data_IF_337073444961
#
_entry.id   IF_337073444961
#
_cell.length_a   1.000
_cell.length_b   1.000
_cell.length_c   1.000
_cell.angle_alpha   90.00
_cell.angle_beta   90.00
_cell.angle_gamma   90.00
#
_symmetry.space_group_name_H-M   'P 1'
#
loop_
_entity.id
_entity.type
_entity.pdbx_description
1 polymer ?
#
# COMPACT_ATOMS: atom_id res chain seq x y z
N UNK A 1 -21.64 -3.39 26.47
CA UNK A 1 -20.25 -2.53 25.49
C UNK A 1 -20.90 -2.22 24.15
N UNK A 2 -20.36 -1.41 23.26
CA UNK A 2 -20.79 -0.84 21.91
C UNK A 2 -19.85 -2.16 21.02
N UNK A 3 -20.59 -2.36 20.05
CA UNK A 3 -19.69 -3.33 19.12
C UNK A 3 -19.07 -2.68 17.61
N UNK A 4 -19.04 -1.31 17.96
CA UNK A 4 -18.39 -0.04 16.96
C UNK A 4 -16.68 -0.02 18.03
N UNK A 5 -16.86 -0.20 18.90
CA UNK A 5 -15.60 -0.11 20.22
C UNK A 5 -14.77 -1.46 20.25
N UNK A 6 -16.20 -2.19 20.07
CA UNK A 6 -15.28 -3.82 19.92
C UNK A 6 -14.19 -4.23 18.78
N UNK A 7 -15.05 -3.77 17.53
CA UNK A 7 -14.32 -3.46 16.32
C UNK A 7 -12.81 -3.07 16.15
N UNK A 8 -13.13 -1.24 16.74
CA UNK A 8 -12.21 -0.70 16.45
C UNK A 8 -10.82 -1.12 17.10
N UNK A 9 -11.20 -1.63 18.68
CA UNK A 9 -9.81 -2.22 19.69
C UNK A 9 -10.00 -3.35 18.76
N UNK A 10 -10.21 -4.34 18.20
CA UNK A 10 -9.82 -5.39 17.33
C UNK A 10 -9.02 -4.94 15.85
N UNK A 11 -9.45 -4.10 15.59
CA UNK A 11 -8.90 -3.79 14.48
C UNK A 11 -7.71 -3.04 14.88
N UNK A 12 -7.16 -2.61 16.05
CA UNK A 12 -5.82 -2.01 16.69
C UNK A 12 -5.04 -2.83 17.02
N UNK A 13 -5.58 -3.80 17.43
CA UNK A 13 -4.65 -5.19 18.08
C UNK A 13 -4.08 -6.13 16.70
N UNK A 14 -4.97 -5.65 15.61
CA UNK A 14 -4.18 -6.48 13.97
C UNK A 14 -3.24 -5.43 13.85
N UNK A 15 -3.52 -4.17 13.19
CA UNK A 15 -2.39 -3.11 12.96
C UNK A 15 -0.93 -3.18 13.43
N UNK A 16 -1.26 -3.01 15.00
CA UNK A 16 -0.22 -3.15 15.89
C UNK A 16 0.62 -4.11 15.66
N UNK A 17 -0.05 -5.25 15.35
CA UNK A 17 0.30 -6.88 15.92
C UNK A 17 0.77 -6.88 17.35
N UNK A 18 0.76 -6.21 18.41
CA UNK A 18 0.30 -6.47 20.25
C UNK A 18 -0.53 -5.54 20.67
N UNK A 19 -1.10 -6.46 21.36
CA UNK A 19 -2.09 -6.17 22.29
C UNK A 19 -1.87 -4.92 23.34
N UNK A 20 -0.12 -4.74 23.82
CA UNK A 20 0.05 -3.82 24.27
C UNK A 20 0.38 -2.41 23.62
N UNK A 21 0.63 -2.60 22.49
CA UNK A 21 0.85 -1.44 21.34
C UNK A 21 -0.81 -0.91 21.33
N UNK A 22 -0.96 -1.96 20.76
CA UNK A 22 -2.82 -1.41 20.76
C UNK A 22 -3.47 -0.84 21.58
N UNK A 23 -3.20 -1.12 23.25
CA UNK A 23 -3.68 -0.36 24.59
C UNK A 23 -3.30 0.95 24.32
N UNK A 24 -2.28 1.13 23.99
CA UNK A 24 -1.25 2.91 24.13
C UNK A 24 -1.64 3.41 23.28
N UNK A 25 -1.90 3.10 21.86
CA UNK A 25 -2.91 3.63 21.36
C UNK A 25 -4.29 3.86 21.16
N UNK A 26 -5.24 3.28 21.85
CA UNK A 26 -6.38 3.64 22.01
C UNK A 26 -6.63 4.36 23.74
N UNK A 27 -5.33 4.85 24.59
CA UNK A 27 -5.81 5.12 25.34
C UNK A 27 -5.88 4.55 26.56
N UNK A 28 -5.76 3.11 26.40
CA UNK A 28 -6.66 2.05 27.07
C UNK A 28 -5.55 1.45 28.13
N UNK A 29 -6.25 0.52 28.91
CA UNK A 29 -5.57 -0.26 29.94
C UNK A 29 -5.23 -2.25 29.22
N UNK A 30 -4.23 -2.43 29.42
CA UNK A 30 -3.91 -3.47 28.44
C UNK A 30 -4.87 -4.31 29.24
N UNK A 31 -5.26 -4.66 29.87
CA UNK A 31 -6.37 -5.86 30.49
C UNK A 31 -7.96 -5.13 30.12
N UNK A 32 -8.16 -4.16 29.49
CA UNK A 32 -9.14 -4.06 28.84
C UNK A 32 -9.37 -4.34 27.49
N UNK A 33 -7.95 -4.13 27.07
CA UNK A 33 -8.07 -4.27 25.70
C UNK A 33 -8.10 -6.36 25.18
N UNK A 34 -7.64 -6.86 26.22
CA UNK A 34 -7.29 -8.30 26.58
C UNK A 34 -9.08 -9.06 26.58
N UNK A 35 -9.62 -8.12 27.40
CA UNK A 35 -10.72 -8.35 27.64
C UNK A 35 -11.71 -8.08 26.43
N UNK A 36 -11.99 -7.53 25.94
CA UNK A 36 -12.55 -6.72 24.87
C UNK A 36 -12.46 -7.85 23.56
N UNK A 37 -11.54 -8.25 23.48
CA UNK A 37 -10.76 -9.12 22.30
C UNK A 37 -11.40 -10.82 22.83
N UNK A 38 -11.38 -11.26 24.44
CA UNK A 38 -11.92 -12.58 25.15
C UNK A 38 -13.59 -12.55 24.88
N UNK A 39 -14.12 -11.14 25.19
CA UNK A 39 -15.40 -11.44 25.04
C UNK A 39 -16.20 -11.20 23.36
N UNK A 40 -14.92 -10.34 22.47
CA UNK A 40 -15.97 -11.05 21.38
C UNK A 40 -15.50 -12.06 20.83
N UNK A 41 -14.38 -12.84 21.24
CA UNK A 41 -14.19 -14.49 20.28
C UNK A 41 -15.54 -15.19 21.61
N UNK A 42 -15.97 -14.75 22.81
CA UNK A 42 -16.80 -15.78 23.15
C UNK A 42 -17.91 -15.33 22.84
N UNK A 43 -18.19 -14.10 22.00
CA UNK A 43 -19.72 -13.71 21.47
C UNK A 43 -19.77 -14.37 19.93
N UNK A 44 -18.88 -14.35 19.28
CA UNK A 44 -18.75 -15.16 17.85
C UNK A 44 -18.59 -16.41 17.73
N UNK A 45 -17.86 -17.41 19.10
CA UNK A 45 -17.76 -18.08 19.07
C UNK A 45 -16.07 -18.98 18.32
N UNK A 46 -15.72 -18.36 17.84
CA UNK A 46 -14.66 -18.47 17.27
C UNK A 46 -13.35 -17.70 17.84
N UNK A 47 -12.24 -18.46 17.72
CA UNK A 47 -10.94 -17.28 17.62
C UNK A 47 -10.95 -16.65 16.85
N UNK A 48 -10.41 -15.37 16.96
CA UNK A 48 -9.61 -14.48 15.72
C UNK A 48 -8.42 -13.90 15.86
N UNK A 49 -7.67 -14.44 16.71
CA UNK A 49 -6.24 -14.61 17.12
C UNK A 49 -5.85 -16.00 17.60
N UNK A 50 -4.16 -16.41 16.70
CA UNK A 50 -3.99 -17.68 17.36
C UNK A 50 -2.38 -16.85 18.32
N UNK A 51 -2.96 -17.33 19.66
CA UNK A 51 -1.90 -16.32 20.68
C UNK A 51 -0.58 -17.53 20.93
N UNK A 52 0.44 -17.46 20.41
CA UNK A 52 1.51 -18.20 20.73
C UNK A 52 2.23 -17.26 21.95
N UNK A 53 3.04 -17.48 22.86
CA UNK A 53 4.07 -17.10 23.64
C UNK A 53 5.40 -16.09 22.95
N UNK A 54 5.29 -16.01 21.74
CA UNK A 54 6.45 -15.37 20.84
C UNK A 54 5.74 -14.74 19.44
N UNK A 55 4.55 -14.86 19.26
CA UNK A 55 3.68 -13.79 18.39
C UNK A 55 2.27 -14.19 18.62
N UNK A 56 1.34 -13.17 18.19
CA UNK A 56 0.01 -12.35 17.49
C UNK A 56 0.07 -13.21 16.31
N UNK A 57 -0.84 -14.33 15.79
CA UNK A 57 -1.48 -14.32 14.23
C UNK A 57 -2.80 -14.68 14.30
N UNK A 58 -3.17 -13.76 13.33
CA UNK A 58 -5.26 -13.62 13.00
C UNK A 58 -5.18 -14.97 12.31
N UNK A 59 -6.47 -15.45 12.32
CA UNK A 59 -7.00 -16.40 11.98
C UNK A 59 -7.76 -16.39 11.04
N UNK A 60 -8.01 -17.05 10.28
CA UNK A 60 -9.14 -16.77 8.69
C UNK A 60 -10.37 -15.96 9.17
N UNK A 61 -11.16 -16.15 10.38
CA UNK A 61 -12.14 -15.40 11.31
C UNK A 61 -11.54 -14.22 11.36
N UNK A 62 -10.37 -14.14 12.29
CA UNK A 62 -10.13 -12.95 12.36
C UNK A 62 -9.54 -11.52 11.22
N UNK A 63 -9.47 -12.56 9.91
CA UNK A 63 -9.34 -11.57 8.67
C UNK A 63 -10.69 -11.12 8.49
N UNK A 64 -11.84 -11.97 8.33
CA UNK A 64 -12.96 -11.87 7.96
C UNK A 64 -13.37 -10.53 9.09
N UNK A 65 -13.35 -10.36 10.24
CA UNK A 65 -13.98 -9.74 11.33
C UNK A 65 -13.36 -8.20 11.00
N UNK A 66 -12.30 -8.58 10.65
CA UNK A 66 -11.03 -7.44 10.81
C UNK A 66 -11.77 -6.22 9.32
N UNK A 67 -11.54 -6.98 8.40
CA UNK A 67 -12.19 -6.33 6.87
C UNK A 67 -13.89 -6.13 7.21
N UNK A 68 -14.56 -6.41 7.74
CA UNK A 68 -15.81 -5.61 8.30
C UNK A 68 -15.95 -4.58 9.47
N UNK A 69 -14.95 -4.82 10.45
CA UNK A 69 -14.75 -4.10 11.14
C UNK A 69 -14.71 -2.64 10.96
N UNK A 70 -12.95 -2.44 9.82
CA UNK A 70 -12.99 -1.67 9.34
C UNK A 70 -14.16 -1.09 8.67
N UNK A 71 -14.46 -1.78 7.80
CA UNK A 71 -15.59 -0.79 6.82
C UNK A 71 -16.61 -0.22 7.45
N UNK A 72 -17.20 -0.98 8.67
CA UNK A 72 -18.30 -0.31 9.24
C UNK A 72 -17.99 0.86 10.17
N UNK A 73 -16.67 0.47 10.44
CA UNK A 73 -15.73 1.91 11.63
C UNK A 73 -15.73 2.99 10.71
N UNK A 74 -15.33 2.88 9.21
CA UNK A 74 -15.49 3.68 7.95
C UNK A 74 -16.94 4.60 8.07
N UNK A 75 -17.93 3.46 7.73
CA UNK A 75 -19.10 3.93 7.83
C UNK A 75 -19.45 5.09 8.54
N UNK A 76 -19.03 4.40 10.07
CA UNK A 76 -19.53 5.50 11.11
C UNK A 76 -18.84 6.82 10.74
N UNK A 77 -17.90 6.73 10.88
CA UNK A 77 -17.26 7.98 10.22
C UNK A 77 -17.60 8.88 9.45
N UNK A 78 -17.88 8.52 8.26
CA UNK A 78 -18.57 9.26 6.97
C UNK A 78 -19.98 9.42 7.62
N UNK A 79 -20.48 9.10 8.36
CA UNK A 79 -21.66 9.36 8.78
C UNK A 79 -21.65 10.99 9.81
N UNK A 80 -20.87 10.73 10.65
CA UNK A 80 -20.39 11.89 11.90
C UNK A 80 -19.33 13.06 10.44
N UNK A 81 -18.68 13.05 9.99
CA UNK A 81 -18.28 14.12 8.90
C UNK A 81 -19.05 14.14 8.12
N UNK A 82 -20.29 13.43 7.58
CA UNK A 82 -21.44 14.19 6.88
C UNK A 82 -22.12 14.93 7.33
N UNK A 83 -22.66 14.70 8.90
CA UNK A 83 -23.27 16.04 10.08
C UNK A 83 -22.38 16.85 10.58
N UNK A 84 -21.07 16.45 10.53
CA UNK A 84 -19.99 18.07 10.91
C UNK A 84 -19.71 18.91 9.22
N UNK A 85 -19.47 18.86 8.57
CA UNK A 85 -19.67 19.26 6.91
C UNK A 85 -21.12 19.93 6.81
N UNK A 86 -22.38 19.48 6.90
CA UNK A 86 -23.48 20.47 7.04
C UNK A 86 -23.26 21.62 8.17
N UNK A 87 -22.17 21.38 9.00
CA UNK A 87 -22.59 22.59 10.33
C UNK A 87 -21.12 23.81 9.99
N UNK A 88 -20.09 23.38 9.03
CA UNK A 88 -19.07 24.43 8.70
C UNK A 88 -18.71 24.49 6.96
N UNK A 89 -18.58 24.61 6.45
CA UNK A 89 -18.18 24.55 5.32
C UNK A 89 -16.50 24.38 5.10
N UNK A 90 -16.21 23.59 4.54
CA UNK A 90 -14.53 23.42 4.72
C UNK A 90 -13.59 24.47 3.92
N UNK A 91 -13.07 25.12 4.63
CA UNK A 91 -12.01 26.23 3.90
C UNK A 91 -11.00 26.26 4.51
N UNK A 92 -9.63 27.11 3.69
CA UNK A 92 -8.44 26.74 4.34
C UNK A 92 -7.10 26.08 3.36
N UNK A 93 -6.42 25.80 3.63
CA UNK A 93 -4.98 25.07 2.42
C UNK A 93 -4.92 23.10 3.44
N UNK A 94 -5.15 22.93 2.32
CA UNK A 94 -5.14 21.16 2.54
C UNK A 94 -3.94 20.79 2.09
N UNK A 95 -2.94 20.49 2.95
CA UNK A 95 -1.19 19.93 2.81
C UNK A 95 -1.30 18.68 2.72
N UNK A 96 -0.89 17.99 1.38
CA UNK A 96 -0.71 16.84 0.96
C UNK A 96 0.43 16.11 0.52
N UNK A 97 0.81 15.18 1.02
CA UNK A 97 1.86 14.67 0.28
C UNK A 97 1.53 13.29 -0.51
N UNK A 98 1.85 13.01 -1.77
CA UNK A 98 2.03 11.75 -2.08
C UNK A 98 2.79 11.12 -3.53
N UNK A 99 2.83 10.16 -3.52
CA UNK A 99 3.70 9.44 -4.93
C UNK A 99 3.18 9.85 -6.10
N UNK A 100 3.94 10.06 -7.10
CA UNK A 100 3.65 10.61 -8.30
C UNK A 100 2.34 9.87 -9.24
N UNK A 101 2.77 8.11 -9.07
CA UNK A 101 1.41 7.62 -9.00
C UNK A 101 0.56 7.21 -8.73
N UNK A 102 0.32 7.84 -7.57
CA UNK A 102 -1.01 8.12 -6.89
C UNK A 102 -1.51 9.37 -7.12
N UNK A 103 -0.96 10.64 -7.02
CA UNK A 103 -1.29 11.74 -7.78
C UNK A 103 -2.17 11.74 -8.93
N UNK A 104 -1.30 11.10 -10.07
CA UNK A 104 -1.57 10.98 -11.54
C UNK A 104 -2.79 10.17 -11.95
N UNK A 105 -2.64 8.70 -11.09
CA UNK A 105 -4.18 7.71 -11.42
C UNK A 105 -4.86 8.11 -10.55
N UNK A 106 -5.00 8.43 -9.22
CA UNK A 106 -5.77 8.73 -8.16
C UNK A 106 -6.32 9.47 -8.03
N UNK A 107 -5.90 10.54 -7.31
CA UNK A 107 -6.23 12.13 -7.04
C UNK A 107 -6.55 13.21 -8.44
N UNK A 108 -5.84 13.32 -9.36
CA UNK A 108 -6.38 13.85 -10.45
C UNK A 108 -7.27 13.90 -11.60
N UNK A 109 -7.74 12.89 -11.47
CA UNK A 109 -9.64 12.56 -11.82
C UNK A 109 -10.04 13.02 -11.34
N UNK A 110 -9.75 13.53 -9.98
CA UNK A 110 -10.89 13.59 -8.93
C UNK A 110 -11.05 15.35 -8.84
N UNK A 111 -9.52 15.82 -8.84
CA UNK A 111 -9.25 17.26 -8.59
C UNK A 111 -10.55 18.32 -9.18
N UNK A 112 -11.15 18.43 -10.25
CA UNK A 112 -12.28 19.18 -10.42
C UNK A 112 -13.44 19.02 -10.14
N UNK A 113 -13.87 17.82 -9.63
CA UNK A 113 -14.97 18.09 -8.76
C UNK A 113 -14.90 18.24 -7.72
N UNK A 114 -14.08 17.64 -6.88
CA UNK A 114 -13.00 17.95 -5.81
C UNK A 114 -13.30 20.15 -5.13
N UNK A 115 -12.72 20.21 -6.78
CA UNK A 115 -12.51 21.59 -6.33
C UNK A 115 -13.97 22.57 -6.88
N UNK A 116 -15.25 21.46 -7.27
CA UNK A 116 -16.21 22.45 -7.56
C UNK A 116 -17.56 22.72 -5.93
N UNK A 117 -16.97 21.75 -5.31
CA UNK A 117 -17.74 21.04 -4.10
C UNK A 117 -17.09 21.38 -3.08
N UNK A 118 -15.71 22.07 -2.86
CA UNK A 118 -15.14 23.09 -1.90
C UNK A 118 -14.42 23.74 -2.49
N UNK A 119 -14.95 24.89 -3.02
CA UNK A 119 -14.25 26.25 -3.42
C UNK A 119 -13.30 27.16 -2.64
N UNK A 120 -13.65 27.06 -1.13
CA UNK A 120 -12.97 27.93 0.01
C UNK A 120 -11.47 26.53 0.09
N UNK A 121 -11.56 25.45 -0.03
CA UNK A 121 -9.88 24.73 -0.08
C UNK A 121 -8.74 25.42 -1.27
N UNK A 122 -7.79 25.39 -0.50
CA UNK A 122 -6.59 25.59 -1.41
C UNK A 122 -5.64 24.17 -1.14
N UNK A 123 -5.88 23.64 -2.32
CA UNK A 123 -5.14 22.33 -2.33
C UNK A 123 -3.21 22.70 -2.81
N UNK A 124 -2.98 22.18 -1.60
CA UNK A 124 -1.27 22.34 -1.73
C UNK A 124 -0.75 20.72 -1.92
N UNK A 125 -0.11 20.54 -2.71
CA UNK A 125 0.08 19.01 -3.54
C UNK A 125 1.99 19.13 -3.34
N UNK A 126 2.77 18.15 -2.26
CA UNK A 126 3.93 18.03 -2.55
C UNK A 126 4.02 16.30 -3.16
N UNK A 127 4.48 16.33 -4.56
CA UNK A 127 4.50 15.25 -4.89
C UNK A 127 6.03 13.92 -4.58
N UNK A 128 6.12 13.67 -3.78
CA UNK A 128 7.12 12.69 -3.59
C UNK A 128 7.07 11.21 -2.93
N UNK A 129 8.14 10.50 -3.23
CA UNK A 129 8.08 8.87 -2.81
C UNK A 129 8.54 8.91 -1.14
N UNK A 130 9.06 10.24 -1.13
CA UNK A 130 10.36 9.55 0.47
C UNK A 130 9.28 10.22 1.63
N UNK A 131 9.15 9.35 2.65
CA UNK A 131 8.39 9.09 3.75
C UNK A 131 9.15 10.34 5.06
N UNK A 132 8.18 11.30 4.96
CA UNK A 132 9.16 12.83 5.40
C UNK A 132 7.99 12.60 6.93
N UNK A 133 8.36 13.33 7.76
CA UNK A 133 7.77 13.68 9.13
C UNK A 133 6.63 14.77 8.69
N UNK A 134 4.98 13.89 8.94
CA UNK A 134 4.30 15.05 8.82
C UNK A 134 3.94 16.32 9.41
N UNK A 135 4.20 15.84 10.30
CA UNK A 135 3.63 16.70 11.56
C UNK A 135 5.33 18.01 11.63
N UNK A 136 6.22 17.98 11.73
CA UNK A 136 7.09 18.90 11.32
C UNK A 136 7.15 19.45 10.07
N UNK A 137 6.51 18.92 9.17
CA UNK A 137 6.41 19.38 7.65
C UNK A 137 4.88 20.08 7.74
N UNK A 138 4.06 20.27 8.05
CA UNK A 138 2.60 20.56 8.59
C UNK A 138 1.70 19.78 7.33
N UNK A 139 1.87 18.47 7.17
CA UNK A 139 1.06 17.98 6.27
C UNK A 139 -0.23 17.85 7.34
N UNK A 140 -1.22 17.83 6.47
CA UNK A 140 -2.49 17.37 7.31
C UNK A 140 -2.84 16.22 6.37
N UNK A 141 -2.65 15.25 5.73
CA UNK A 141 -2.59 14.25 4.55
C UNK A 141 -1.33 13.66 4.01
N UNK A 142 -1.10 12.31 4.36
CA UNK A 142 -0.26 12.13 3.18
C UNK A 142 -1.02 10.34 2.67
N UNK A 143 -0.75 10.20 1.24
CA UNK A 143 -1.10 9.16 0.57
C UNK A 143 0.12 8.35 0.24
N UNK A 144 0.21 6.95 0.85
CA UNK A 144 1.38 5.99 0.74
C UNK A 144 1.27 4.83 -0.03
N UNK A 145 1.72 3.99 -0.45
CA UNK A 145 2.15 2.85 -1.01
C UNK A 145 2.74 1.64 -0.15
N UNK A 146 2.30 0.50 0.25
CA UNK A 146 3.19 -0.22 1.05
C UNK A 146 2.37 -0.32 2.58
N UNK A 147 3.19 -1.11 3.14
CA UNK A 147 2.64 -1.47 4.58
C UNK A 147 2.98 -0.30 5.21
N UNK A 148 1.93 0.17 5.94
CA UNK A 148 1.73 1.14 7.16
C UNK A 148 3.06 0.86 8.62
N UNK A 149 4.11 1.59 8.90
CA UNK A 149 4.42 1.41 9.61
C UNK A 149 4.00 1.71 11.00
N UNK A 150 4.14 1.32 12.42
CA UNK A 150 3.72 1.96 13.33
C UNK A 150 3.85 3.42 13.57
N UNK A 151 2.69 3.90 13.68
CA UNK A 151 2.77 5.66 14.00
C UNK A 151 1.79 5.79 14.71
N UNK A 152 2.40 7.14 15.53
CA UNK A 152 0.87 7.68 15.95
C UNK A 152 -0.30 8.54 15.41
N UNK A 153 -0.11 7.89 13.47
CA UNK A 153 -1.09 8.72 12.91
C UNK A 153 -1.98 7.60 12.39
N UNK A 154 -3.31 8.55 12.12
CA UNK A 154 -4.32 7.75 11.77
C UNK A 154 -3.81 6.83 10.22
N UNK A 155 -4.34 5.53 9.96
CA UNK A 155 -3.84 5.20 8.69
C UNK A 155 -5.39 4.64 8.23
N UNK A 156 -6.14 5.42 7.20
CA UNK A 156 -6.85 4.31 6.22
C UNK A 156 -6.67 3.73 5.16
N UNK A 157 -6.31 2.75 4.85
CA UNK A 157 -6.30 1.90 3.74
C UNK A 157 -7.49 2.30 2.41
N UNK A 158 -7.48 2.77 1.68
CA UNK A 158 -8.25 3.30 0.92
C UNK A 158 -8.38 2.39 -0.49
N UNK A 159 -7.18 1.64 -0.63
CA UNK A 159 -7.02 0.61 -2.38
C UNK A 159 -6.28 -0.51 -2.00
N UNK A 160 -6.20 -1.68 -2.47
CA UNK A 160 -5.63 -2.86 -2.97
C UNK A 160 -4.90 -2.63 -4.54
N UNK A 161 -3.44 -2.63 -4.64
CA UNK A 161 -3.55 -2.79 -6.57
C UNK A 161 -3.04 -4.14 -6.19
N UNK A 162 -2.82 -4.55 -7.53
CA UNK A 162 -1.97 -5.88 -7.67
C UNK A 162 -0.90 -5.44 -9.07
N UNK A 163 0.26 -6.12 -8.51
CA UNK A 163 1.38 -6.08 -9.41
C UNK A 163 1.61 -6.91 -10.63
N UNK A 164 1.61 -6.49 -11.63
CA UNK A 164 1.87 -7.40 -12.85
C UNK A 164 3.26 -7.12 -13.53
N UNK A 165 3.91 -8.61 -14.02
CA UNK A 165 5.02 -8.21 -14.69
C UNK A 165 4.50 -8.09 -15.94
N UNK A 166 5.24 -6.97 -16.95
CA UNK A 166 5.18 -6.80 -18.44
C UNK A 166 6.23 -6.32 -19.37
N UNK A 167 6.14 -6.51 -20.26
CA UNK A 167 7.47 -6.59 -21.30
C UNK A 167 6.42 -6.10 -22.55
N UNK A 168 7.41 -4.66 -23.27
CA UNK A 168 6.63 -5.05 -24.70
C UNK A 168 6.84 -5.91 -25.79
N UNK A 169 5.92 -5.93 -26.68
CA UNK A 169 5.95 -6.42 -27.39
C UNK A 169 7.29 -7.18 -28.33
N UNK A 170 8.30 -5.56 -28.90
CA UNK A 170 9.00 -5.88 -29.20
C UNK A 170 10.14 -6.58 -28.13
N UNK A 171 10.37 -6.44 -26.92
CA UNK A 171 11.36 -7.29 -25.88
C UNK A 171 11.19 -8.79 -26.22
N UNK A 172 9.45 -9.01 -25.96
CA UNK A 172 8.83 -10.87 -26.04
C UNK A 172 9.23 -11.49 -27.50
N UNK A 173 9.32 -10.85 -28.54
CA UNK A 173 10.04 -11.15 -29.85
C UNK A 173 11.07 -11.43 -29.91
N UNK A 174 12.11 -10.75 -29.59
CA UNK A 174 13.56 -10.55 -29.19
C UNK A 174 13.95 -11.77 -28.17
N UNK A 175 13.30 -11.78 -26.81
CA UNK A 175 13.71 -12.61 -26.14
C UNK A 175 13.13 -13.42 -25.55
N UNK A 176 11.66 -14.06 -26.16
CA UNK A 176 10.68 -14.95 -25.64
C UNK A 176 10.19 -14.70 -24.78
N UNK A 177 8.58 -15.03 -24.59
CA UNK A 177 7.56 -14.60 -23.41
C UNK A 177 8.21 -15.86 -22.38
N UNK A 178 7.91 -15.38 -21.02
CA UNK A 178 8.33 -16.53 -19.59
C UNK A 178 7.09 -17.11 -19.34
N UNK A 179 7.51 -18.62 -19.60
CA UNK A 179 6.24 -19.27 -18.95
C UNK A 179 5.82 -19.11 -17.47
N UNK A 180 6.99 -19.25 -17.28
CA UNK A 180 7.08 -19.63 -15.87
C UNK A 180 7.97 -18.59 -14.80
N UNK A 181 7.75 -18.31 -13.58
CA UNK A 181 8.99 -17.29 -12.85
C UNK A 181 9.70 -17.17 -12.68
N UNK A 182 9.97 -18.66 -12.59
CA UNK A 182 11.98 -19.05 -12.51
C UNK A 182 12.30 -18.68 -13.96
N UNK A 183 11.54 -18.45 -14.95
CA UNK A 183 12.12 -18.04 -16.09
C UNK A 183 13.19 -16.19 -16.66
N UNK A 184 12.34 -15.47 -15.37
CA UNK A 184 12.89 -14.20 -15.50
C UNK A 184 14.36 -14.12 -14.98
N UNK A 185 15.01 -14.99 -14.47
CA UNK A 185 16.45 -15.50 -14.55
C UNK A 185 17.25 -15.30 -15.89
N UNK A 186 16.58 -15.24 -16.79
CA UNK A 186 17.03 -15.27 -18.25
C UNK A 186 16.57 -13.88 -18.95
N UNK A 187 16.15 -12.87 -18.47
CA UNK A 187 15.77 -11.78 -18.58
C UNK A 187 15.98 -10.36 -18.04
N UNK A 188 16.53 -9.36 -18.64
CA UNK A 188 16.53 -7.98 -18.17
C UNK A 188 14.89 -7.22 -17.15
N UNK A 189 15.35 -7.34 -16.25
CA UNK A 189 14.25 -6.81 -15.38
C UNK A 189 14.70 -5.15 -14.96
N UNK A 190 13.62 -4.68 -15.00
CA UNK A 190 13.26 -2.98 -14.80
C UNK A 190 13.20 -3.05 -13.39
N UNK A 191 14.27 -2.68 -12.22
CA UNK A 191 14.29 -2.64 -11.13
C UNK A 191 13.21 -1.61 -10.23
N UNK A 192 12.32 -1.55 -9.79
CA UNK A 192 12.23 -0.44 -8.48
C UNK A 192 12.67 -0.05 -7.35
N UNK A 193 13.20 0.90 -6.89
CA UNK A 193 14.36 0.86 -5.70
C UNK A 193 13.32 1.37 -4.39
N UNK A 194 12.03 1.38 -4.36
CA UNK A 194 11.21 1.47 -3.17
C UNK A 194 11.04 0.34 -2.68
N UNK A 195 11.08 -0.98 -3.50
CA UNK A 195 11.11 -1.98 -3.41
C UNK A 195 11.46 -2.50 -1.43
N UNK A 196 11.39 -2.87 -0.71
CA UNK A 196 11.83 -3.60 0.85
C UNK A 196 13.37 -5.01 0.06
N UNK A 197 12.97 -5.49 -1.25
CA UNK A 197 13.89 -6.56 -2.13
C UNK A 197 13.57 -6.26 -3.43
N UNK A 198 14.46 -5.30 -3.61
CA UNK A 198 14.26 -4.85 -5.54
C UNK A 198 14.81 -5.58 -6.34
N UNK A 199 15.39 -7.02 -5.88
CA UNK A 199 16.45 -8.02 -6.39
C UNK A 199 15.39 -9.34 -6.57
N UNK A 200 14.55 -9.39 -5.62
CA UNK A 200 13.75 -10.52 -5.32
C UNK A 200 12.31 -10.39 -5.37
N UNK A 201 11.44 -11.10 -6.39
CA UNK A 201 10.61 -10.81 -6.80
C UNK A 201 9.64 -12.17 -6.26
N UNK A 202 8.16 -11.63 -5.76
CA UNK A 202 7.62 -12.63 -5.18
C UNK A 202 6.15 -13.12 -5.80
N UNK A 203 5.88 -14.34 -6.43
CA UNK A 203 4.97 -14.67 -7.18
C UNK A 203 4.64 -15.85 -6.96
N UNK A 204 2.55 -15.98 -7.16
CA UNK A 204 1.96 -17.02 -7.01
C UNK A 204 2.10 -17.82 -8.06
N UNK A 205 2.14 -19.41 -8.32
CA UNK A 205 2.31 -19.83 -9.83
C UNK A 205 1.68 -21.36 -9.32
N UNK A 206 0.36 -21.54 -9.92
CA UNK A 206 -0.39 -22.69 -9.62
C UNK A 206 -0.59 -22.93 -8.03
N UNK A 207 -0.72 -22.38 -7.13
CA UNK A 207 -1.02 -22.05 -5.29
C UNK A 207 0.20 -22.22 -4.63
N UNK A 208 1.60 -21.99 -5.65
CA UNK A 208 3.11 -22.14 -4.89
C UNK A 208 3.41 -20.73 -5.12
N UNK A 209 4.12 -19.88 -3.70
CA UNK A 209 5.19 -19.05 -3.64
C UNK A 209 5.99 -19.32 -4.00
N UNK A 210 6.56 -18.39 -4.93
CA UNK A 210 8.04 -18.81 -5.74
C UNK A 210 8.62 -17.11 -5.63
N UNK A 211 10.07 -17.36 -5.20
CA UNK A 211 10.70 -16.05 -4.87
C UNK A 211 11.42 -16.29 -6.08
N UNK A 212 12.20 -15.23 -6.97
CA UNK A 212 12.69 -14.99 -7.94
C UNK A 212 13.88 -13.73 -7.59
N UNK A 213 14.88 -14.37 -8.00
CA UNK A 213 16.42 -13.58 -8.00
C UNK A 213 16.65 -12.47 -8.91
N UNK A 214 15.48 -11.68 -9.14
CA UNK A 214 15.95 -11.34 -10.52
C UNK A 214 17.28 -10.15 -11.00
N UNK A 215 17.38 -9.70 -11.90
CA UNK A 215 18.85 -9.24 -12.50
C UNK A 215 18.16 -8.02 -13.70
N UNK A 216 19.24 -6.70 -13.43
CA UNK A 216 18.70 -6.04 -13.89
C UNK A 216 19.86 -4.55 -14.11
N UNK A 217 19.84 -3.92 -15.26
CA UNK A 217 21.33 -2.64 -15.35
C UNK A 217 19.72 -1.69 -14.75
N UNK A 218 18.68 -1.67 -15.21
CA UNK A 218 18.05 -0.01 -14.93
C UNK A 218 17.20 -0.15 -13.52
N UNK A 219 17.29 0.68 -12.95
CA UNK A 219 16.33 0.93 -11.20
C UNK A 219 16.21 2.26 -11.18
N UNK A 220 14.51 2.35 -11.40
CA UNK A 220 13.88 3.70 -10.86
C UNK A 220 13.14 3.54 -9.53
N UNK A 221 13.13 5.16 -9.00
CA UNK A 221 12.15 4.64 -7.19
C UNK A 221 10.86 5.52 -8.45
N UNK A 222 10.38 5.80 -9.55
CA UNK A 222 9.48 6.19 -10.14
C UNK A 222 8.84 4.86 -10.92
N UNK A 223 7.80 4.69 -10.90
CA UNK A 223 6.90 3.63 -12.09
C UNK A 223 6.84 4.02 -13.10
N UNK A 224 6.53 5.34 -13.65
CA UNK A 224 5.93 5.90 -15.06
C UNK A 224 7.54 5.76 -15.73
N UNK A 225 8.82 5.89 -15.19
CA UNK A 225 9.86 6.01 -15.65
C UNK A 225 9.87 4.36 -16.11
N UNK A 226 9.42 3.06 -15.05
CA UNK A 226 9.87 2.09 -15.47
C UNK A 226 9.03 1.85 -16.83
N UNK A 227 7.73 1.98 -16.67
CA UNK A 227 6.70 1.37 -18.16
C UNK A 227 6.98 2.33 -19.46
N UNK A 228 7.98 3.38 -19.13
CA UNK A 228 8.01 4.58 -20.29
C UNK A 228 9.63 3.46 -20.57
N UNK A 229 10.34 3.00 -19.63
CA UNK A 229 11.51 2.25 -20.34
C UNK A 229 10.83 0.91 -20.79
N UNK A 230 9.83 0.40 -20.41
CA UNK A 230 9.51 -1.10 -20.81
C UNK A 230 8.45 -0.64 -21.91
N UNK A 231 7.86 0.27 -22.49
CA UNK A 231 7.92 0.41 -23.88
C UNK A 231 8.49 0.86 -24.85
N UNK A 232 10.13 1.35 -24.06
CA UNK A 232 10.63 2.07 -25.24
C UNK A 232 11.93 1.01 -25.82
N UNK A 233 11.44 -0.25 -25.04
CA UNK A 233 13.00 -1.44 -25.69
C UNK A 233 13.95 -0.62 -24.93
N UNK A 234 14.73 -0.36 -24.14
CA UNK A 234 15.94 -0.51 -23.75
C UNK A 234 16.57 -1.94 -23.39
N UNK A 235 17.23 -2.34 -24.35
CA UNK A 235 18.58 -3.06 -24.56
C UNK A 235 19.32 -2.70 -23.48
N UNK A 236 19.85 -3.22 -22.79
CA UNK A 236 21.26 -2.75 -22.40
C UNK A 236 22.30 -2.66 -23.33
N UNK A 237 22.91 -1.96 -24.01
CA UNK A 237 23.53 -1.62 -24.81
C UNK A 237 25.29 -2.30 -24.18
N UNK A 238 25.33 -3.59 -24.51
CA UNK A 238 26.55 -4.64 -23.51
C UNK A 238 26.70 -5.60 -24.64
N UNK A 239 25.67 -5.78 -26.24
CA UNK A 239 26.30 -7.30 -26.28
C UNK A 239 26.26 -6.67 -27.80
N UNK A 240 26.57 -5.07 -28.23
CA UNK A 240 27.25 -4.81 -29.71
C UNK A 240 28.40 -5.59 -29.72
N UNK A 241 28.91 -6.81 -30.07
CA UNK A 241 29.86 -6.92 -30.54
C UNK A 241 30.05 -6.14 -31.10
N UNK A 242 31.17 -5.34 -31.92
CA UNK A 242 31.65 -4.71 -32.50
C UNK A 242 32.33 -5.33 -33.82
N UNK A 243 31.51 -6.31 -34.91
CA UNK A 243 31.88 -6.68 -35.67
C UNK A 243 32.01 -5.21 -37.01
N UNK A 244 32.92 -4.81 -36.69
CA UNK A 244 33.67 -4.06 -37.83
C UNK A 244 34.24 -4.76 -38.89
N UNK A 245 33.40 -5.18 -39.78
CA UNK A 245 34.09 -5.93 -41.16
C UNK A 245 32.70 -5.95 -42.04
N UNK A 246 32.36 -4.96 -43.16
CA UNK A 246 33.17 -4.30 -44.05
C UNK A 246 32.83 -4.78 -45.45
N UNK A 247 32.22 -3.70 -46.08
CA UNK A 247 32.30 -3.36 -47.40
C UNK A 247 31.47 -3.89 -48.44
N UNK A 248 30.52 -2.88 -48.37
CA UNK A 248 29.43 -3.13 -50.15
C UNK A 248 27.76 -3.51 -49.68
#
# INVERSE_FOLDING_TARGET
MDQLFNMQVFSQIVDSGSLAQAARVLGLAPATVTGVLARTEKKLGVRLLDRTTRRISVTEAGRLWYEHANRITEQAMEAEDAVRSLAAEPRGTLRVTLPLGVAMTFVYPHLQEFSTQYPKIHLDLQVSDRIVDLVGNRFDLAFRAGQAKDSDLMIRRLLYYRRITCASPRYLALYGAPQHPSDLLQHQCLLYRHEPHPLQWEYRFNGDAIKVAVKGTYASNESHVLLAWARSVMVPSGSEKINASGMD
#
